data_IF_201358668115
#
_entry.id   IF_201358668115
#
_cell.length_a   1.000
_cell.length_b   1.000
_cell.length_c   1.000
_cell.angle_alpha   90.00
_cell.angle_beta   90.00
_cell.angle_gamma   90.00
#
_symmetry.space_group_name_H-M   'P 1'
#
loop_
_entity.id
_entity.type
_entity.pdbx_description
1 polymer ?
#
# COMPACT_ATOMS: atom_id res chain seq x y z
N UNK A 1 -58.43 -46.16 70.91
CA UNK A 1 -59.47 -47.85 70.50
C UNK A 1 -58.49 -47.99 68.85
N UNK A 2 -57.67 -48.72 68.73
CA UNK A 2 -57.28 -49.90 67.65
C UNK A 2 -56.56 -49.71 66.57
N UNK A 3 -55.23 -49.57 66.66
CA UNK A 3 -54.40 -49.84 65.52
C UNK A 3 -55.09 -51.07 64.25
N UNK A 4 -54.93 -51.76 63.29
CA UNK A 4 -53.11 -51.67 62.97
C UNK A 4 -52.60 -51.41 61.68
N UNK A 5 -51.07 -51.22 60.96
CA UNK A 5 -50.13 -51.80 60.49
C UNK A 5 -51.23 -52.58 58.94
N UNK A 6 -50.23 -51.97 58.03
CA UNK A 6 -49.26 -53.19 56.96
C UNK A 6 -48.14 -52.52 56.25
N UNK A 7 -47.22 -53.85 56.18
CA UNK A 7 -46.55 -52.87 55.18
C UNK A 7 -46.66 -53.22 53.27
N UNK A 8 -45.71 -52.48 52.90
CA UNK A 8 -45.88 -52.47 51.54
C UNK A 8 -44.19 -52.11 51.37
N UNK A 9 -43.60 -53.36 50.98
CA UNK A 9 -41.87 -53.09 50.57
C UNK A 9 -42.20 -52.24 48.80
N UNK A 10 -41.43 -51.49 48.73
CA UNK A 10 -41.20 -50.80 47.19
C UNK A 10 -40.04 -50.48 47.05
N UNK A 11 -39.26 -51.55 45.94
CA UNK A 11 -38.16 -51.46 45.32
C UNK A 11 -37.29 -50.82 45.19
N UNK A 12 -36.93 -49.93 45.16
CA UNK A 12 -35.42 -48.49 44.94
C UNK A 12 -34.91 -49.51 43.98
N UNK A 13 -35.01 -48.80 42.69
CA UNK A 13 -34.26 -49.65 41.35
C UNK A 13 -33.66 -47.96 41.16
N UNK A 14 -32.07 -48.07 41.63
CA UNK A 14 -31.11 -47.34 41.67
C UNK A 14 -30.81 -46.82 40.29
N UNK A 15 -31.14 -45.11 39.76
CA UNK A 15 -30.77 -45.04 38.58
C UNK A 15 -29.03 -44.62 39.34
N UNK A 16 -28.13 -45.22 38.08
CA UNK A 16 -26.82 -44.95 37.97
C UNK A 16 -27.17 -43.97 37.10
N UNK A 17 -26.88 -42.54 37.70
CA UNK A 17 -26.45 -41.21 36.56
C UNK A 17 -24.79 -41.40 36.71
N UNK A 18 -24.70 -42.08 35.65
CA UNK A 18 -22.89 -41.85 34.97
C UNK A 18 -22.60 -40.31 34.44
N UNK A 19 -22.09 -40.19 35.54
CA UNK A 19 -21.82 -38.85 35.47
C UNK A 19 -20.41 -38.95 34.01
N UNK A 20 -20.65 -38.83 32.61
CA UNK A 20 -19.46 -39.05 31.95
C UNK A 20 -18.43 -37.66 31.97
N UNK A 21 -17.97 -37.70 33.22
CA UNK A 21 -16.25 -36.70 33.12
C UNK A 21 -15.92 -36.70 31.55
N UNK A 22 -16.04 -36.00 30.74
CA UNK A 22 -14.86 -35.37 30.29
C UNK A 22 -14.31 -34.72 30.46
N UNK A 23 -13.19 -35.66 30.97
CA UNK A 23 -11.75 -35.21 30.84
C UNK A 23 -11.26 -35.29 29.73
N UNK A 24 -11.02 -33.38 29.01
CA UNK A 24 -10.93 -32.70 28.25
C UNK A 24 -9.01 -32.83 28.55
N UNK A 25 -8.44 -33.78 27.66
CA UNK A 25 -7.14 -33.68 27.26
C UNK A 25 -5.97 -32.81 28.12
N UNK A 26 -5.56 -32.64 28.93
CA UNK A 26 -4.47 -31.30 28.95
C UNK A 26 -4.27 -30.93 27.77
N UNK A 27 -3.74 -31.84 26.90
CA UNK A 27 -2.62 -31.76 25.64
C UNK A 27 -3.80 -31.10 24.62
N UNK A 28 -4.96 -30.96 24.79
CA UNK A 28 -5.94 -30.48 23.94
C UNK A 28 -5.94 -28.91 24.12
N UNK A 29 -6.24 -28.39 25.46
CA UNK A 29 -6.31 -27.01 26.19
C UNK A 29 -5.10 -26.37 25.91
N UNK A 30 -4.02 -26.77 26.09
CA UNK A 30 -2.77 -26.29 25.99
C UNK A 30 -2.67 -26.07 24.57
N UNK A 31 -2.80 -27.07 23.62
CA UNK A 31 -3.11 -26.49 21.89
C UNK A 31 -3.93 -25.59 21.40
N UNK A 32 -5.23 -25.35 22.01
CA UNK A 32 -6.12 -24.77 21.60
C UNK A 32 -5.66 -22.82 22.47
N UNK A 33 -4.95 -22.85 23.77
CA UNK A 33 -4.54 -21.61 24.07
C UNK A 33 -3.01 -21.40 23.26
N UNK A 34 -1.98 -22.26 22.75
CA UNK A 34 -0.95 -21.37 21.79
C UNK A 34 -1.39 -21.26 20.37
N UNK A 35 -2.93 -22.16 19.56
CA UNK A 35 -3.15 -21.46 18.70
C UNK A 35 -4.21 -20.17 18.83
N UNK A 36 -4.95 -19.40 20.07
CA UNK A 36 -5.40 -18.35 20.18
C UNK A 36 -4.27 -17.45 19.95
N UNK A 37 -2.82 -17.77 20.94
CA UNK A 37 -1.78 -16.70 21.11
C UNK A 37 -1.20 -16.46 20.07
N UNK A 38 -0.92 -17.43 19.21
CA UNK A 38 -0.39 -16.73 17.64
C UNK A 38 -1.35 -16.27 16.80
N UNK A 39 -2.83 -16.46 16.54
CA UNK A 39 -3.57 -15.35 16.08
C UNK A 39 -3.68 -14.57 16.17
N UNK A 40 -3.51 -14.00 17.70
CA UNK A 40 -3.19 -12.45 18.38
C UNK A 40 -2.11 -12.18 17.99
N UNK A 41 -0.53 -12.89 18.11
CA UNK A 41 0.13 -12.46 17.47
C UNK A 41 0.53 -11.77 15.86
N UNK A 42 -0.16 -12.91 15.13
CA UNK A 42 -0.31 -12.66 13.75
C UNK A 42 -1.42 -11.14 13.31
N UNK A 43 -2.31 -11.33 14.40
CA UNK A 43 -3.31 -9.71 14.38
C UNK A 43 -2.50 -8.79 14.61
N UNK A 44 -1.34 -8.98 15.61
CA UNK A 44 -0.95 -7.81 16.02
C UNK A 44 0.24 -7.17 15.36
N UNK A 45 0.83 -7.89 14.49
CA UNK A 45 2.05 -7.44 13.27
C UNK A 45 1.27 -7.26 12.12
N UNK A 46 -0.10 -8.12 11.76
CA UNK A 46 -1.19 -6.99 10.74
C UNK A 46 -1.26 -5.35 10.99
N UNK A 47 -1.62 -5.28 12.19
CA UNK A 47 -2.16 -4.04 12.60
C UNK A 47 -0.97 -2.81 13.04
N UNK A 48 0.25 -3.73 13.22
CA UNK A 48 1.58 -2.82 13.36
C UNK A 48 2.06 -2.62 11.69
N UNK A 49 1.29 -2.95 10.65
CA UNK A 49 1.80 -3.14 9.67
C UNK A 49 3.39 -3.81 9.67
N UNK A 50 3.80 -4.62 10.51
CA UNK A 50 4.92 -5.48 10.31
C UNK A 50 4.86 -6.62 9.11
N UNK A 51 5.09 -6.57 7.54
CA UNK A 51 4.44 -7.44 7.06
C UNK A 51 5.50 -8.30 6.87
N UNK A 52 7.01 -7.93 7.23
CA UNK A 52 8.08 -8.60 6.59
C UNK A 52 8.15 -10.16 8.08
N UNK A 53 7.88 -9.60 9.27
CA UNK A 53 7.83 -10.74 10.30
C UNK A 53 6.38 -11.26 10.32
N UNK A 54 5.75 -10.79 10.08
CA UNK A 54 4.09 -11.24 9.47
C UNK A 54 4.18 -12.07 8.64
N UNK A 55 4.52 -12.28 7.41
CA UNK A 55 4.69 -12.94 6.43
C UNK A 55 5.74 -14.51 6.73
N UNK A 56 6.87 -14.41 7.68
CA UNK A 56 8.08 -15.13 8.03
C UNK A 56 7.54 -15.96 9.34
N UNK A 57 6.59 -15.21 10.14
CA UNK A 57 5.61 -15.64 11.36
C UNK A 57 4.51 -17.04 10.55
N UNK A 58 3.89 -16.14 9.90
CA UNK A 58 2.63 -17.21 8.72
C UNK A 58 3.61 -18.53 8.39
N UNK A 59 4.16 -18.31 7.65
CA UNK A 59 5.13 -19.45 6.97
C UNK A 59 5.41 -20.70 7.91
N UNK A 60 5.94 -20.46 9.03
CA UNK A 60 6.52 -21.03 10.02
C UNK A 60 5.35 -21.83 11.09
N UNK A 61 3.78 -20.78 11.03
CA UNK A 61 2.90 -21.01 11.79
C UNK A 61 2.24 -22.74 11.71
N UNK A 62 1.97 -23.32 12.55
CA UNK A 62 1.08 -24.51 13.16
C UNK A 62 0.13 -24.77 14.06
N UNK A 63 -0.60 -25.60 13.53
CA UNK A 63 -1.70 -25.01 14.84
C UNK A 63 -3.15 -24.01 14.68
N UNK A 64 -2.84 -23.27 13.91
CA UNK A 64 -3.64 -22.32 13.36
C UNK A 64 -5.19 -22.92 13.16
N UNK A 65 -6.72 -22.36 13.74
CA UNK A 65 -7.92 -22.96 13.09
C UNK A 65 -8.12 -22.40 11.52
N UNK A 66 -8.44 -23.05 10.64
CA UNK A 66 -9.12 -23.06 9.58
C UNK A 66 -9.54 -22.03 9.45
N UNK A 67 -10.27 -21.05 10.23
CA UNK A 67 -10.56 -19.57 10.05
C UNK A 67 -9.54 -18.49 10.17
N UNK A 68 -8.77 -19.06 11.06
CA UNK A 68 -7.46 -18.06 11.10
C UNK A 68 -6.60 -17.94 10.19
N UNK A 69 -6.69 -18.80 9.54
CA UNK A 69 -4.94 -19.54 8.64
C UNK A 69 -6.08 -18.90 7.47
N UNK A 70 -6.76 -19.05 7.08
CA UNK A 70 -7.99 -18.33 5.62
C UNK A 70 -7.33 -17.09 5.99
N UNK A 71 -8.12 -16.16 6.83
CA UNK A 71 -7.83 -14.81 7.44
C UNK A 71 -6.16 -14.27 6.99
N UNK A 72 -5.06 -15.31 7.62
CA UNK A 72 -4.27 -14.75 7.47
C UNK A 72 -3.84 -14.75 6.02
N UNK A 73 -3.61 -16.17 5.41
CA UNK A 73 -3.09 -16.26 4.04
C UNK A 73 -3.62 -15.40 3.05
N UNK A 74 -5.00 -15.19 3.45
CA UNK A 74 -6.06 -13.93 2.48
C UNK A 74 -5.12 -12.47 3.04
N UNK A 75 -4.95 -12.21 4.32
CA UNK A 75 -4.06 -10.96 3.88
C UNK A 75 -2.86 -10.93 3.18
N UNK A 76 -1.99 -11.37 3.62
CA UNK A 76 -0.65 -12.14 3.07
C UNK A 76 -0.73 -12.29 1.29
N UNK A 77 -2.04 -12.88 0.84
CA UNK A 77 -1.91 -12.79 -0.56
C UNK A 77 -2.76 -11.35 -1.16
N UNK A 78 -3.48 -10.78 -0.22
CA UNK A 78 -3.37 -8.87 -0.60
C UNK A 78 -2.00 -8.74 -0.69
N UNK A 79 -1.58 -8.20 0.21
CA UNK A 79 0.02 -7.77 0.29
C UNK A 79 0.85 -8.20 -0.57
N UNK A 80 0.67 -9.35 -1.39
CA UNK A 80 1.39 -9.40 -2.14
C UNK A 80 0.81 -9.85 -3.76
N UNK A 81 -0.30 -8.41 -3.75
CA UNK A 81 -0.47 -8.34 -4.90
C UNK A 81 -1.58 -9.65 -5.47
N UNK A 82 -1.86 -10.68 -4.87
CA UNK A 82 -2.59 -11.99 -5.03
C UNK A 82 -4.32 -11.73 -4.98
N UNK A 83 -4.63 -10.97 -5.75
CA UNK A 83 -5.66 -10.58 -5.50
C UNK A 83 -7.09 -11.64 -5.52
N UNK A 84 -7.13 -12.29 -6.40
CA UNK A 84 -8.11 -13.43 -7.07
C UNK A 84 -7.64 -14.12 -5.44
N UNK A 85 -6.95 -14.80 -5.29
CA UNK A 85 -6.53 -15.70 -4.08
C UNK A 85 -7.01 -14.98 -2.72
N UNK A 86 -7.13 -13.79 -2.06
CA UNK A 86 -7.28 -12.93 -1.10
C UNK A 86 -8.84 -13.15 -1.26
N UNK A 87 -9.37 -12.87 -2.38
CA UNK A 87 -10.67 -12.75 -2.21
C UNK A 87 -11.29 -13.94 -2.52
N UNK A 88 -10.92 -15.18 -2.75
CA UNK A 88 -11.29 -16.66 -2.46
C UNK A 88 -11.62 -16.77 -1.53
N UNK A 89 -10.13 -16.53 -0.50
CA UNK A 89 -9.94 -16.99 1.40
C UNK A 89 -10.87 -16.24 2.23
N UNK A 90 -11.09 -14.85 1.47
CA UNK A 90 -11.84 -14.05 2.91
C UNK A 90 -13.27 -13.73 2.48
N UNK A 91 -13.54 -13.94 1.31
CA UNK A 91 -14.91 -13.56 0.91
C UNK A 91 -16.35 -15.10 1.93
N UNK A 92 -16.19 -15.70 1.85
CA UNK A 92 -16.15 -16.98 2.40
C UNK A 92 -16.41 -16.48 4.32
N UNK A 93 -15.17 -16.27 4.46
CA UNK A 93 -15.20 -15.28 5.97
C UNK A 93 -15.74 -14.33 6.47
N UNK A 94 -16.28 -12.72 5.75
CA UNK A 94 -17.20 -12.14 5.97
C UNK A 94 -18.35 -12.56 5.71
N UNK A 95 -19.14 -13.91 5.38
CA UNK A 95 -20.14 -13.69 5.40
C UNK A 95 -20.72 -14.53 6.36
N UNK A 96 -19.81 -15.16 7.27
CA UNK A 96 -19.78 -16.06 8.24
C UNK A 96 -19.65 -15.07 9.58
N UNK A 97 -18.92 -13.81 9.49
CA UNK A 97 -18.69 -12.52 10.34
C UNK A 97 -20.00 -12.48 10.65
N UNK A 98 -20.96 -12.39 11.49
CA UNK A 98 -22.75 -12.17 11.96
C UNK A 98 -22.63 -11.54 12.50
N UNK A 99 -21.77 -11.19 14.26
CA UNK A 99 -21.65 -10.65 15.51
C UNK A 99 -21.29 -9.81 15.63
N UNK A 100 -20.54 -8.55 14.81
CA UNK A 100 -19.80 -7.81 15.96
C UNK A 100 -18.69 -7.82 15.37
N UNK A 101 -17.49 -6.62 15.55
CA UNK A 101 -16.58 -6.43 15.01
C UNK A 101 -15.83 -6.60 16.19
N UNK A 102 -15.32 -8.16 15.54
CA UNK A 102 -13.25 -8.31 16.11
C UNK A 102 -12.97 -7.86 15.68
N UNK A 103 -11.42 -8.00 15.81
CA UNK A 103 -10.36 -7.25 15.27
C UNK A 103 -9.92 -8.30 14.00
N UNK A 104 -10.39 -9.02 13.99
CA UNK A 104 -10.40 -10.37 12.85
C UNK A 104 -11.00 -9.54 11.69
N UNK A 105 -12.60 -9.51 12.19
CA UNK A 105 -13.48 -9.10 11.70
C UNK A 105 -13.45 -7.67 10.68
N UNK A 106 -12.93 -6.87 11.50
CA UNK A 106 -12.04 -6.08 10.97
C UNK A 106 -11.37 -5.87 9.64
N UNK A 107 -9.91 -7.09 10.26
CA UNK A 107 -9.18 -7.05 9.36
C UNK A 107 -9.96 -7.71 7.35
N UNK A 108 -10.23 -8.73 8.24
CA UNK A 108 -10.88 -9.44 7.15
C UNK A 108 -12.12 -8.18 5.83
N UNK A 109 -12.63 -7.61 6.47
CA UNK A 109 -13.42 -6.67 5.57
C UNK A 109 -12.67 -5.50 4.91
N UNK A 110 -11.65 -4.96 5.63
CA UNK A 110 -10.89 -3.96 5.30
C UNK A 110 -9.75 -4.67 4.23
N UNK A 111 -9.45 -5.71 4.07
CA UNK A 111 -8.59 -6.16 3.09
C UNK A 111 -9.28 -6.74 1.84
N UNK A 112 -10.79 -7.40 2.56
CA UNK A 112 -11.64 -7.54 0.79
C UNK A 112 -12.18 -6.26 0.57
N UNK A 113 -12.50 -5.28 0.99
CA UNK A 113 -12.48 -4.35 0.54
C UNK A 113 -11.39 -3.50 -0.49
N UNK A 114 -10.40 -3.61 -0.02
CA UNK A 114 -9.23 -3.00 -1.13
C UNK A 114 -8.44 -4.03 -2.02
N UNK A 115 -9.03 -5.14 -1.74
CA UNK A 115 -9.42 -6.23 -2.85
C UNK A 115 -9.95 -5.87 -4.06
N UNK A 116 -11.07 -5.68 -3.80
CA UNK A 116 -12.23 -5.37 -4.70
C UNK A 116 -11.36 -4.10 -5.65
N UNK A 117 -11.14 -2.59 -4.45
CA UNK A 117 -10.82 -1.83 -5.44
C UNK A 117 -9.54 -2.22 -6.17
N UNK A 118 -8.32 -3.14 -5.91
CA UNK A 118 -7.17 -3.43 -6.69
C UNK A 118 -7.74 -4.15 -7.58
N UNK A 119 -9.35 -5.26 -7.61
CA UNK A 119 -9.81 -5.66 -9.04
C UNK A 119 -10.28 -5.01 -9.30
N UNK A 120 -10.58 -3.15 -9.64
CA UNK A 120 -11.45 -2.64 -10.53
C UNK A 120 -13.37 -2.78 -10.06
N UNK A 121 -13.12 -3.49 -8.62
CA UNK A 121 -15.17 -3.66 -8.65
C UNK A 121 -15.35 -2.81 -7.70
N UNK A 122 -15.64 -1.65 -7.89
CA UNK A 122 -15.78 0.22 -7.53
C UNK A 122 -17.03 -0.56 -6.53
N UNK A 123 -17.59 -1.11 -7.07
CA UNK A 123 -19.28 -1.08 -6.06
C UNK A 123 -19.09 -1.88 -4.86
N UNK A 124 -18.41 -3.18 -5.05
CA UNK A 124 -18.10 -4.18 -4.24
C UNK A 124 -17.54 -3.62 -3.42
N UNK A 125 -16.33 -2.71 -3.63
CA UNK A 125 -15.21 -2.29 -2.35
C UNK A 125 -16.45 -1.56 -1.71
N UNK A 126 -16.75 -0.26 -2.01
CA UNK A 126 -17.54 0.51 -1.80
C UNK A 126 -18.75 -0.01 -0.48
N UNK A 127 -19.40 -1.11 -1.14
CA UNK A 127 -20.31 -1.97 0.08
C UNK A 127 -19.50 -2.42 1.20
N UNK A 128 -18.57 -2.84 0.93
CA UNK A 128 -18.14 -3.74 1.77
C UNK A 128 -17.11 -2.79 2.59
N UNK A 129 -16.62 -1.94 2.67
CA UNK A 129 -16.78 -0.50 3.44
C UNK A 129 -17.30 0.24 3.66
N UNK A 130 -18.52 0.20 3.56
CA UNK A 130 -19.68 0.64 4.11
C UNK A 130 -20.77 -0.47 5.15
N UNK A 131 -20.30 -1.43 4.85
CA UNK A 131 -20.70 -2.80 6.30
C UNK A 131 -19.53 -2.50 6.94
N UNK A 132 -18.37 -2.34 6.69
CA UNK A 132 -17.27 -2.15 7.66
C UNK A 132 -17.40 -1.11 8.82
N UNK A 133 -17.70 0.17 8.12
CA UNK A 133 -18.37 1.49 8.86
C UNK A 133 -19.17 1.55 9.47
N UNK A 134 -20.35 0.41 9.33
CA UNK A 134 -21.45 0.43 10.09
C UNK A 134 -21.83 -0.56 11.20
N UNK A 135 -20.63 -1.77 11.47
CA UNK A 135 -20.21 -2.46 12.00
C UNK A 135 -20.61 -2.10 13.79
N UNK A 136 -20.93 -2.07 14.73
CA UNK A 136 -21.02 -2.06 15.90
C UNK A 136 -19.70 -2.27 16.81
N UNK A 137 -19.38 -0.78 17.35
CA UNK A 137 -18.13 -0.95 17.95
C UNK A 137 -16.89 -0.53 16.64
N UNK A 138 -17.33 -0.58 15.42
CA UNK A 138 -16.43 -0.34 14.60
C UNK A 138 -15.58 1.53 14.80
N UNK A 139 -14.13 1.58 14.94
CA UNK A 139 -13.98 3.19 14.87
C UNK A 139 -13.11 3.52 13.88
N UNK A 140 -13.06 4.41 13.31
CA UNK A 140 -12.14 4.97 12.62
C UNK A 140 -11.27 6.02 13.33
N UNK A 141 -10.23 5.07 13.31
CA UNK A 141 -9.31 5.22 14.32
C UNK A 141 -7.72 5.73 13.43
N UNK A 142 -7.06 6.44 13.90
CA UNK A 142 -5.45 6.64 13.16
C UNK A 142 -4.69 5.62 13.07
N UNK A 143 -4.41 4.90 12.18
CA UNK A 143 -3.63 3.30 11.80
C UNK A 143 -4.50 2.96 11.14
N UNK A 144 -5.63 3.02 11.26
CA UNK A 144 -6.64 1.90 10.91
C UNK A 144 -7.46 1.82 9.33
N UNK A 145 -8.21 0.93 9.56
CA UNK A 145 -9.01 0.76 7.75
C UNK A 145 -10.11 2.55 7.52
N UNK A 146 -9.70 3.60 7.06
CA UNK A 146 -10.52 4.39 7.72
C UNK A 146 -11.86 4.00 6.32
N UNK A 147 -12.87 3.00 6.50
CA UNK A 147 -13.75 2.65 6.29
C UNK A 147 -15.11 3.76 5.57
N UNK A 148 -15.12 4.87 6.46
CA UNK A 148 -15.96 5.79 5.93
C UNK A 148 -15.79 6.19 4.29
N UNK A 149 -14.49 6.67 4.65
CA UNK A 149 -13.78 8.02 3.28
C UNK A 149 -13.80 6.58 2.77
N UNK A 150 -13.27 5.60 2.29
CA UNK A 150 -12.94 4.52 1.62
C UNK A 150 -14.42 4.27 1.00
N UNK A 151 -15.54 3.87 1.69
CA UNK A 151 -17.03 3.86 1.17
C UNK A 151 -17.41 5.10 0.65
N UNK A 152 -17.17 6.09 0.58
CA UNK A 152 -17.69 7.45 -0.24
C UNK A 152 -16.48 7.54 -1.36
N UNK A 153 -15.20 7.10 -1.14
CA UNK A 153 -14.21 7.69 -2.63
C UNK A 153 -14.64 6.59 -3.57
N UNK A 154 -14.97 5.11 -3.34
CA UNK A 154 -15.14 4.16 -4.27
C UNK A 154 -16.55 4.15 -4.31
N UNK A 155 -17.50 4.32 -4.09
CA UNK A 155 -18.71 4.99 -4.16
C UNK A 155 -19.12 5.94 -5.08
N UNK A 156 -17.95 7.16 -5.13
CA UNK A 156 -18.23 8.07 -6.62
C UNK A 156 -18.04 7.20 -8.03
N UNK A 157 -17.01 6.20 -7.93
CA UNK A 157 -16.54 4.85 -8.86
C UNK A 157 -17.34 3.94 -9.23
N UNK A 158 -18.79 4.09 -8.49
CA UNK A 158 -19.63 2.68 -8.21
C UNK A 158 -20.29 2.17 -9.77
N UNK A 159 -20.32 2.72 -10.55
CA UNK A 159 -21.43 3.02 -11.94
C UNK A 159 -19.87 2.78 -12.90
N UNK A 160 -19.02 3.33 -12.68
CA UNK A 160 -17.65 3.14 -13.63
C UNK A 160 -17.39 1.71 -14.08
N UNK A 161 -17.27 1.42 -15.22
CA UNK A 161 -16.74 0.01 -15.95
C UNK A 161 -15.07 0.03 -15.56
N UNK A 162 -14.36 -1.09 -14.79
CA UNK A 162 -13.59 -1.23 -15.12
C UNK A 162 -12.40 -1.02 -15.66
N UNK A 163 -11.59 -0.63 -15.13
CA UNK A 163 -10.38 -0.48 -15.72
C UNK A 163 -9.99 -1.50 -16.20
N UNK A 164 -9.20 -1.70 -17.67
CA UNK A 164 -8.61 -3.05 -17.95
C UNK A 164 -7.13 -2.14 -19.39
N UNK A 165 -6.06 -3.11 -18.79
CA UNK A 165 -5.00 -2.86 -20.02
C UNK A 165 -4.92 -3.61 -21.17
N UNK A 166 -4.27 -3.15 -21.76
CA UNK A 166 -4.02 -4.48 -23.64
C UNK A 166 -2.91 -3.68 -24.16
N UNK A 167 -1.63 -4.78 -23.35
CA UNK A 167 -0.37 -4.20 -24.22
C UNK A 167 0.14 -5.11 -25.31
N UNK A 168 0.47 -4.22 -26.31
CA UNK A 168 0.87 -4.93 -27.94
C UNK A 168 2.07 -5.48 -27.77
N UNK A 169 2.86 -6.15 -26.88
CA UNK A 169 4.13 -6.73 -26.68
C UNK A 169 4.85 -5.72 -26.12
N UNK A 170 6.20 -5.87 -25.53
CA UNK A 170 7.03 -5.22 -24.82
C UNK A 170 7.39 -4.26 -25.66
N UNK A 171 7.74 -2.75 -24.53
CA UNK A 171 8.43 -1.37 -25.63
C UNK A 171 9.14 -0.57 -24.39
N UNK A 172 9.51 0.28 -25.40
CA UNK A 172 10.36 1.14 -24.43
C UNK A 172 10.30 2.67 -24.52
N UNK A 173 9.76 3.53 -23.92
CA UNK A 173 9.86 4.95 -23.79
C UNK A 173 11.02 5.66 -23.11
N UNK A 174 11.12 6.72 -23.87
CA UNK A 174 12.08 7.41 -23.41
C UNK A 174 10.88 8.56 -22.75
N UNK A 175 11.66 8.53 -21.49
CA UNK A 175 10.98 9.47 -19.83
C UNK A 175 11.72 10.91 -20.38
N UNK A 176 10.93 11.49 -19.62
CA UNK A 176 12.06 12.75 -19.45
C UNK A 176 11.81 12.95 -17.92
N UNK A 177 13.03 14.32 -17.70
CA UNK A 177 12.37 14.68 -16.38
C UNK A 177 12.01 16.29 -16.19
N UNK A 178 10.34 16.39 -15.42
CA UNK A 178 10.59 17.81 -15.42
C UNK A 178 11.13 18.49 -15.12
N UNK A 179 10.38 19.65 -14.87
CA UNK A 179 11.16 20.90 -13.89
C UNK A 179 11.35 20.58 -12.49
N UNK A 180 10.58 20.22 -11.58
CA UNK A 180 11.07 19.61 -10.53
C UNK A 180 11.58 18.06 -10.20
N UNK A 181 11.91 17.92 -11.83
CA UNK A 181 12.77 16.49 -11.30
C UNK A 181 12.14 15.22 -11.71
N UNK A 182 10.68 14.79 -11.55
CA UNK A 182 9.94 14.06 -11.37
C UNK A 182 10.14 13.15 -13.35
N UNK A 183 9.86 11.86 -13.49
CA UNK A 183 9.75 11.03 -14.51
C UNK A 183 8.77 11.40 -14.65
N UNK A 184 8.50 11.66 -16.32
CA UNK A 184 7.18 11.41 -17.16
C UNK A 184 7.38 10.83 -18.36
N UNK A 185 6.21 10.56 -18.70
CA UNK A 185 5.78 9.33 -20.30
C UNK A 185 5.19 10.24 -21.11
N UNK A 186 5.00 10.01 -22.47
CA UNK A 186 3.75 10.45 -23.09
C UNK A 186 2.50 9.65 -23.21
N UNK A 187 1.57 10.55 -23.19
CA UNK A 187 0.25 10.25 -22.47
C UNK A 187 -0.43 10.64 -23.89
N UNK A 188 -1.45 9.65 -24.62
CA UNK A 188 -2.43 9.78 -25.85
C UNK A 188 -3.78 9.39 -25.75
N UNK A 189 -4.62 10.38 -26.16
CA UNK A 189 -5.81 10.01 -26.25
C UNK A 189 -5.91 10.64 -27.65
N UNK A 190 -7.49 9.80 -27.92
CA UNK A 190 -8.25 10.74 -29.10
C UNK A 190 -8.02 12.67 -29.16
N UNK A 191 -7.69 13.43 -30.03
CA UNK A 191 -7.34 14.72 -30.17
C UNK A 191 -6.23 15.06 -29.05
N UNK A 192 -5.55 14.43 -28.09
CA UNK A 192 -5.26 14.74 -26.93
C UNK A 192 -3.87 14.32 -26.59
N UNK A 193 -2.67 14.90 -26.69
CA UNK A 193 -1.18 14.72 -26.34
C UNK A 193 -0.77 15.24 -25.50
N UNK A 194 -0.08 14.80 -24.16
CA UNK A 194 0.67 15.16 -23.20
C UNK A 194 1.43 14.49 -22.47
N UNK A 195 2.48 15.10 -21.28
CA UNK A 195 3.26 14.18 -21.03
C UNK A 195 2.80 14.27 -19.58
N UNK A 196 2.70 12.95 -18.66
CA UNK A 196 2.59 12.81 -17.69
C UNK A 196 3.26 12.27 -16.56
N UNK A 197 3.18 12.53 -15.53
CA UNK A 197 4.22 12.02 -14.47
C UNK A 197 3.77 10.51 -14.23
N UNK A 198 4.99 9.41 -14.21
CA UNK A 198 5.14 8.25 -13.40
C UNK A 198 4.96 8.27 -11.77
N UNK A 199 3.78 8.01 -11.08
CA UNK A 199 3.33 8.40 -9.86
C UNK A 199 3.38 6.95 -9.24
N UNK A 200 3.81 6.11 -8.42
CA UNK A 200 3.97 5.15 -7.30
C UNK A 200 3.33 5.36 -6.35
N UNK A 201 3.18 6.39 -5.89
CA UNK A 201 2.26 7.20 -4.64
C UNK A 201 1.22 7.73 -4.68
N UNK A 202 0.40 7.75 -5.88
CA UNK A 202 -0.69 7.92 -6.73
C UNK A 202 -1.13 6.98 -6.33
N UNK A 203 -2.57 6.78 -5.48
CA UNK A 203 -3.47 5.90 -5.24
C UNK A 203 -4.49 5.49 -6.49
N UNK A 204 -4.79 6.92 -7.24
CA UNK A 204 -5.26 6.77 -8.45
C UNK A 204 -4.57 7.83 -9.75
N UNK A 205 -4.49 8.06 -10.87
CA UNK A 205 -3.95 8.87 -11.72
C UNK A 205 -5.01 9.94 -11.46
N UNK A 206 -4.45 11.30 -11.74
CA UNK A 206 -5.09 12.54 -11.58
C UNK A 206 -4.58 13.23 -12.44
N UNK A 207 -5.38 14.50 -12.66
CA UNK A 207 -5.20 15.39 -14.04
C UNK A 207 -6.14 16.53 -13.32
N UNK A 208 -5.30 18.03 -13.64
CA UNK A 208 -5.89 19.02 -13.51
C UNK A 208 -7.15 19.30 -14.48
N UNK A 209 -8.16 20.16 -13.72
CA UNK A 209 -9.62 20.83 -14.34
C UNK A 209 -9.38 20.97 -16.06
N UNK A 210 -8.27 21.81 -16.07
CA UNK A 210 -8.06 22.02 -17.59
C UNK A 210 -8.14 20.93 -18.47
N UNK A 211 -7.22 19.95 -18.18
CA UNK A 211 -6.88 18.79 -18.81
C UNK A 211 -7.84 17.87 -19.09
N UNK A 212 -8.88 17.84 -17.64
CA UNK A 212 -10.27 17.41 -17.98
C UNK A 212 -11.09 17.69 -18.73
N UNK A 213 -11.27 18.75 -19.04
CA UNK A 213 -12.08 20.07 -20.04
C UNK A 213 -11.16 19.35 -21.25
N UNK A 214 -9.91 19.46 -21.45
CA UNK A 214 -9.17 19.10 -22.98
C UNK A 214 -9.68 17.27 -23.36
N UNK A 215 -9.88 16.47 -22.12
CA UNK A 215 -10.50 15.24 -22.47
C UNK A 215 -11.63 15.08 -22.90
N UNK A 216 -12.72 16.54 -22.41
CA UNK A 216 -13.77 16.28 -23.04
C UNK A 216 -14.61 15.32 -21.49
N UNK A 217 -13.69 15.17 -20.87
CA UNK A 217 -14.59 14.41 -19.11
C UNK A 217 -15.59 14.86 -18.50
N UNK A 218 -16.58 13.86 -18.55
CA UNK A 218 -17.95 14.38 -17.43
C UNK A 218 -17.29 13.93 -15.69
N UNK A 219 -17.13 15.18 -15.06
CA UNK A 219 -17.10 15.18 -13.68
C UNK A 219 -18.22 14.68 -12.81
N UNK A 220 -17.94 14.12 -11.79
CA UNK A 220 -18.34 13.62 -10.76
C UNK A 220 -19.40 14.88 -10.41
N UNK A 221 -20.77 14.92 -10.02
CA UNK A 221 -21.48 15.72 -9.31
C UNK A 221 -20.67 15.63 -7.83
N UNK A 222 -20.65 15.03 -7.11
CA UNK A 222 -20.14 15.12 -6.11
C UNK A 222 -18.75 14.99 -5.59
N UNK A 223 -18.11 15.38 -4.27
CA UNK A 223 -16.48 15.62 -4.60
C UNK A 223 -16.19 14.68 -3.52
N UNK A 224 -14.68 14.08 -3.62
CA UNK A 224 -14.03 13.62 -1.98
C UNK A 224 -12.97 14.43 -1.97
N UNK A 225 -12.17 13.80 -0.95
CA UNK A 225 -10.95 14.76 -0.72
C UNK A 225 -9.91 13.32 -0.75
N UNK A 226 -8.62 14.24 -1.41
CA UNK A 226 -7.20 13.77 -1.54
C UNK A 226 -6.31 14.35 -0.63
N UNK A 227 -5.07 13.87 -0.25
CA UNK A 227 -4.56 14.30 0.76
C UNK A 227 -3.24 14.26 -0.04
N UNK A 228 -2.23 15.18 -0.21
CA UNK A 228 -1.05 15.71 -0.77
C UNK A 228 0.24 15.19 0.18
N UNK A 229 1.31 15.35 -0.27
CA UNK A 229 2.81 15.03 0.19
C UNK A 229 2.71 15.60 1.98
N UNK A 230 2.41 17.01 1.67
CA UNK A 230 2.13 18.02 3.46
C UNK A 230 1.17 18.00 4.01
N UNK A 231 0.46 16.71 3.69
CA UNK A 231 -0.99 16.24 4.79
C UNK A 231 -1.68 16.84 4.27
N UNK A 232 -2.09 18.19 3.10
CA UNK A 232 -2.80 18.96 2.82
C UNK A 232 -4.02 18.60 2.14
N UNK A 233 -5.18 18.67 2.52
CA UNK A 233 -6.38 18.03 1.91
C UNK A 233 -6.65 18.88 0.74
N UNK A 234 -7.16 18.41 -0.66
CA UNK A 234 -7.66 19.07 -1.68
C UNK A 234 -8.92 18.13 -1.86
N UNK A 235 -9.79 19.03 -2.40
CA UNK A 235 -11.23 18.91 -3.18
C UNK A 235 -11.13 18.26 -4.35
N UNK A 236 -11.83 16.88 -4.78
CA UNK A 236 -11.39 16.38 -5.99
C UNK A 236 -12.65 16.36 -6.60
N UNK A 237 -12.81 15.89 -7.57
CA UNK A 237 -13.70 15.00 -8.32
C UNK A 237 -12.67 14.25 -8.97
N UNK A 238 -14.19 13.16 -9.61
CA UNK A 238 -13.64 11.71 -10.04
C UNK A 238 -14.49 12.01 -11.85
N UNK A 239 -13.33 11.28 -12.45
CA UNK A 239 -13.78 10.88 -14.09
C UNK A 239 -13.28 10.12 -14.62
N UNK A 240 -13.92 9.30 -15.38
CA UNK A 240 -13.52 8.25 -16.34
C UNK A 240 -12.60 8.38 -17.72
N UNK A 241 -11.59 8.32 -17.52
CA UNK A 241 -11.22 8.52 -19.41
C UNK A 241 -11.15 7.31 -19.88
N UNK A 242 -12.32 7.18 -20.97
CA UNK A 242 -12.76 5.95 -21.87
C UNK A 242 -11.46 5.16 -22.61
N UNK A 243 -10.09 6.16 -22.49
CA UNK A 243 -9.30 5.21 -23.25
C UNK A 243 -7.53 6.08 -23.27
N UNK A 244 -6.63 5.64 -23.13
CA UNK A 244 -5.36 6.41 -23.09
C UNK A 244 -4.24 5.70 -23.40
N UNK A 245 -3.25 6.01 -24.26
CA UNK A 245 -2.23 4.78 -24.47
C UNK A 245 -1.33 5.72 -23.84
N UNK A 246 -0.02 4.75 -23.62
CA UNK A 246 1.09 4.60 -23.10
C UNK A 246 2.57 3.86 -23.61
N UNK A 247 2.88 4.22 -24.87
CA UNK A 247 3.79 3.10 -25.65
C UNK A 247 2.47 2.38 -26.71
N UNK A 248 2.81 1.10 -26.36
CA UNK A 248 2.03 0.06 -26.48
C UNK A 248 0.66 -0.57 -25.80
N UNK A 249 0.99 0.15 -24.63
CA UNK A 249 -0.29 0.09 -24.01
C UNK A 249 -1.32 0.92 -23.48
N UNK A 250 -2.59 0.33 -24.20
CA UNK A 250 -4.05 0.91 -24.25
C UNK A 250 -4.84 0.44 -22.88
N UNK A 251 -4.85 1.52 -21.86
CA UNK A 251 -5.55 1.58 -20.84
C UNK A 251 -7.09 2.12 -21.29
N UNK A 252 -8.46 1.36 -20.40
CA UNK A 252 -9.94 2.07 -20.97
C UNK A 252 -10.27 2.25 -19.98
N UNK A 253 -11.00 3.02 -19.41
CA UNK A 253 -11.68 3.28 -18.66
C UNK A 253 -10.53 3.30 -17.41
N UNK A 254 -10.16 4.72 -17.80
CA UNK A 254 -8.72 5.03 -16.38
C UNK A 254 -9.31 6.33 -15.73
N UNK A 255 -9.64 5.62 -14.13
CA UNK A 255 -10.53 6.52 -13.09
C UNK A 255 -9.21 7.42 -13.10
N UNK A 256 -9.79 8.66 -12.92
CA UNK A 256 -8.82 9.64 -12.45
C UNK A 256 -9.78 10.71 -11.50
N UNK A 257 -8.63 11.34 -10.71
CA UNK A 257 -9.14 12.23 -9.60
C UNK A 257 -8.89 13.79 -10.39
N UNK A 258 -9.63 14.75 -10.34
CA UNK A 258 -9.72 15.70 -10.74
C UNK A 258 -9.72 17.10 -9.99
N UNK A 259 -8.23 17.75 -10.10
CA UNK A 259 -7.81 18.38 -9.23
C UNK A 259 -8.10 19.87 -9.63
N UNK A 260 -8.31 20.64 -8.95
CA UNK A 260 -8.24 22.25 -9.40
C UNK A 260 -7.16 22.73 -9.37
N UNK A 261 -6.75 23.67 -10.66
CA UNK A 261 -5.51 23.44 -11.16
C UNK A 261 -4.57 23.92 -10.64
N UNK A 262 -4.61 24.72 -9.34
CA UNK A 262 -4.40 25.61 -8.45
C UNK A 262 -3.50 24.80 -8.00
N UNK A 263 -4.09 23.57 -7.31
CA UNK A 263 -4.08 22.52 -6.55
C UNK A 263 -2.81 22.13 -6.84
N UNK A 264 -2.22 21.72 -8.34
CA UNK A 264 -1.18 21.62 -8.98
C UNK A 264 -0.57 22.13 -9.26
N UNK A 265 -0.76 23.33 -8.48
CA UNK A 265 0.28 25.05 -9.50
C UNK A 265 1.24 25.11 -8.55
N UNK A 266 2.45 25.09 -8.42
CA UNK A 266 3.71 25.97 -7.45
C UNK A 266 4.49 26.82 -7.87
N UNK A 267 3.66 27.99 -7.22
CA UNK A 267 3.98 29.44 -7.27
C UNK A 267 5.60 29.90 -7.11
N UNK A 268 6.30 28.98 -6.67
CA UNK A 268 7.23 29.06 -6.18
C UNK A 268 8.55 28.62 -7.37
N UNK A 269 7.79 27.92 -7.59
CA UNK A 269 8.58 27.17 -9.20
C UNK A 269 7.55 27.14 -10.14
N UNK A 270 8.01 28.00 -11.02
CA UNK A 270 7.14 28.24 -12.30
C UNK A 270 6.54 26.84 -12.94
N UNK A 271 5.67 26.19 -12.22
CA UNK A 271 5.63 24.66 -12.49
C UNK A 271 4.26 24.15 -11.85
N UNK A 272 3.47 23.54 -13.35
CA UNK A 272 2.09 22.91 -12.75
C UNK A 272 2.92 21.15 -13.38
N UNK A 273 1.62 20.24 -11.99
CA UNK A 273 1.68 18.92 -12.66
C UNK A 273 0.27 18.92 -13.40
N UNK A 274 0.47 18.67 -14.61
CA UNK A 274 -0.86 18.56 -15.36
C UNK A 274 -1.34 17.26 -15.52
N UNK A 275 -0.85 16.20 -15.27
CA UNK A 275 -1.46 14.81 -14.55
C UNK A 275 -0.21 14.06 -14.71
N UNK A 276 -0.68 13.02 -13.57
CA UNK A 276 0.13 11.86 -13.18
C UNK A 276 -0.55 10.36 -13.55
N UNK A 277 0.03 9.68 -13.87
CA UNK A 277 -0.23 8.19 -13.84
C UNK A 277 -0.52 7.30 -12.43
N UNK A 278 -1.29 7.11 -11.84
CA UNK A 278 -1.03 6.37 -10.42
C UNK A 278 -1.11 5.18 -10.85
N UNK A 279 -0.52 4.60 -9.59
CA UNK A 279 0.36 2.78 -8.92
C UNK A 279 -0.93 1.71 -9.90
N UNK A 280 -2.13 2.05 -9.79
CA UNK A 280 -3.12 1.03 -10.59
C UNK A 280 -2.54 0.90 -12.01
N UNK A 281 -2.30 1.98 -12.73
CA UNK A 281 -1.76 1.68 -14.28
C UNK A 281 -0.41 1.18 -14.52
N UNK A 282 0.35 1.66 -13.26
CA UNK A 282 2.02 1.14 -12.91
C UNK A 282 1.89 -0.57 -12.78
N UNK A 283 0.79 -1.13 -11.57
CA UNK A 283 0.65 -1.84 -11.35
C UNK A 283 0.20 -2.89 -12.86
N UNK A 284 -0.86 -2.42 -13.61
CA UNK A 284 -1.84 -3.18 -14.64
C UNK A 284 -0.51 -3.69 -15.95
N UNK A 285 0.41 -2.82 -15.69
CA UNK A 285 1.87 -2.79 -16.99
C UNK A 285 2.57 -4.15 -16.43
N UNK A 286 2.62 -4.62 -15.12
CA UNK A 286 2.84 -5.86 -14.90
C UNK A 286 4.62 -5.59 -14.09
N UNK A 287 5.21 -5.71 -15.36
CA UNK A 287 6.94 -5.60 -15.29
C UNK A 287 7.22 -4.23 -15.51
N UNK A 288 7.78 -3.41 -15.23
CA UNK A 288 8.17 -2.24 -15.28
C UNK A 288 10.21 -1.89 -15.21
N UNK A 289 10.60 -1.29 -15.81
CA UNK A 289 12.14 -0.70 -15.14
C UNK A 289 12.62 0.42 -15.80
N UNK A 290 13.05 1.26 -14.81
CA UNK A 290 13.33 2.47 -14.83
C UNK A 290 14.77 2.28 -15.16
N UNK A 291 15.30 3.07 -15.95
CA UNK A 291 16.70 3.10 -16.41
C UNK A 291 17.55 4.50 -16.23
N UNK A 292 18.59 4.98 -15.34
CA UNK A 292 19.22 6.41 -15.12
C UNK A 292 19.24 6.98 -15.98
N UNK A 293 19.51 6.53 -17.98
CA UNK A 293 19.34 7.27 -18.85
C UNK A 293 18.29 7.23 -19.34
N UNK A 294 17.29 7.71 -18.53
CA UNK A 294 16.15 7.97 -19.26
C UNK A 294 15.24 7.12 -19.79
N UNK A 295 15.01 5.79 -20.13
CA UNK A 295 14.31 4.73 -20.43
C UNK A 295 13.85 4.27 -19.88
N UNK A 296 12.16 4.50 -19.74
CA UNK A 296 11.07 3.46 -19.02
C UNK A 296 11.09 2.36 -20.06
N UNK A 297 11.05 0.73 -19.71
CA UNK A 297 11.17 -0.81 -20.52
C UNK A 297 9.94 -1.06 -19.52
N UNK A 298 9.19 -1.60 -20.43
CA UNK A 298 7.37 -2.50 -19.78
C UNK A 298 8.26 -3.85 -20.55
N UNK A 299 8.30 -4.72 -19.69
CA UNK A 299 8.18 -6.37 -20.58
C UNK A 299 7.37 -7.13 -20.28
N UNK A 300 7.65 -8.01 -21.21
CA UNK A 300 6.44 -9.33 -20.99
C UNK A 300 6.65 -9.85 -19.42
N UNK A 301 5.87 -10.90 -19.44
CA UNK A 301 5.82 -11.50 -17.99
C UNK A 301 6.76 -12.48 -18.43
N UNK A 302 7.61 -13.03 -17.71
CA UNK A 302 8.60 -13.87 -17.92
C UNK A 302 8.21 -15.33 -16.74
N UNK A 303 7.55 -15.89 -17.24
CA UNK A 303 7.24 -17.51 -16.20
C UNK A 303 8.81 -17.86 -15.95
N UNK A 304 9.78 -17.31 -16.52
CA UNK A 304 11.08 -18.17 -16.31
C UNK A 304 12.29 -17.90 -15.20
N UNK A 305 11.89 -16.03 -14.52
CA UNK A 305 12.63 -15.99 -13.81
C UNK A 305 12.35 -16.70 -12.33
N UNK A 306 13.47 -17.19 -11.91
CA UNK A 306 13.63 -17.86 -10.75
C UNK A 306 13.61 -16.75 -9.92
N UNK A 307 12.44 -17.08 -8.81
CA UNK A 307 12.43 -16.27 -7.79
C UNK A 307 12.86 -15.71 -6.90
N UNK A 308 13.65 -14.83 -6.67
CA UNK A 308 14.09 -14.03 -5.89
C UNK A 308 13.47 -14.10 -4.94
N UNK A 309 13.41 -14.08 -3.88
CA UNK A 309 12.18 -13.63 -2.49
C UNK A 309 11.25 -12.50 -3.16
N UNK A 310 10.01 -12.65 -2.85
CA UNK A 310 9.19 -11.69 -2.80
C UNK A 310 9.58 -10.29 -1.87
N UNK A 311 10.28 -9.09 -2.29
CA UNK A 311 10.62 -8.31 -1.06
C UNK A 311 9.90 -6.90 -1.54
N UNK A 312 8.67 -7.07 -1.92
CA UNK A 312 7.57 -5.75 -2.16
C UNK A 312 6.16 -6.00 -1.63
N UNK A 313 5.75 -5.15 -0.96
CA UNK A 313 3.88 -5.54 -0.35
C UNK A 313 3.59 -4.48 -1.06
N UNK A 314 2.15 -4.36 -0.90
CA UNK A 314 0.90 -3.46 -1.12
C UNK A 314 0.24 -3.16 0.19
N UNK A 315 -0.09 -1.62 0.39
CA UNK A 315 -0.99 -1.61 1.41
C UNK A 315 -1.68 -0.54 0.67
N UNK A 316 -3.09 -1.14 0.50
CA UNK A 316 -4.02 -0.54 -0.51
C UNK A 316 -3.17 -0.11 -1.55
N UNK A 317 -2.94 0.59 -2.50
CA UNK A 317 -2.40 1.07 -3.66
C UNK A 317 -0.98 1.75 -3.44
N UNK A 318 -0.66 1.64 -1.52
CA UNK A 318 0.51 1.86 -1.81
C UNK A 318 1.75 1.03 -1.68
N UNK A 319 2.82 1.18 -2.79
CA UNK A 319 3.81 0.47 -2.82
C UNK A 319 5.34 0.12 -1.29
N UNK A 320 5.41 -0.63 -0.94
CA UNK A 320 6.46 -1.02 -0.08
C UNK A 320 7.76 -2.21 -0.11
N UNK A 321 8.55 -1.07 0.00
CA UNK A 321 9.90 -2.14 -0.56
C UNK A 321 10.96 -2.40 0.44
N UNK A 322 10.94 -3.89 1.49
CA UNK A 322 12.05 -3.58 2.06
C UNK A 322 13.55 -3.05 1.92
N UNK A 323 13.80 -2.73 2.90
CA UNK A 323 15.05 -1.64 2.86
C UNK A 323 16.16 -1.86 4.18
N UNK A 324 17.26 -2.38 4.10
CA UNK A 324 18.19 -2.02 4.82
C UNK A 324 18.64 -0.89 5.51
N UNK A 325 18.32 -0.70 6.63
CA UNK A 325 19.25 0.84 7.44
C UNK A 325 19.58 0.35 8.58
N UNK A 326 20.91 0.40 8.69
CA UNK A 326 21.91 -0.17 9.63
C UNK A 326 21.69 -1.60 10.07
N UNK A 327 22.08 -2.12 9.02
CA UNK A 327 22.09 -3.69 9.20
C UNK A 327 20.38 -4.19 9.75
N UNK A 328 19.30 -3.36 9.94
CA UNK A 328 18.44 -3.66 10.19
C UNK A 328 16.57 -3.67 8.80
N UNK A 329 16.34 -4.64 8.51
CA UNK A 329 14.88 -4.63 7.77
C UNK A 329 13.77 -3.79 8.02
N UNK A 330 13.50 -2.40 7.02
CA UNK A 330 12.67 -1.58 7.37
C UNK A 330 11.38 -1.78 6.05
N UNK A 331 10.36 -1.45 5.86
CA UNK A 331 9.64 -0.89 5.08
C UNK A 331 9.53 0.26 5.04
N UNK A 332 9.72 0.87 3.48
CA UNK A 332 9.30 2.47 3.10
C UNK A 332 8.53 2.21 1.96
N UNK A 333 7.34 3.35 2.05
CA UNK A 333 6.98 3.35 0.58
C UNK A 333 8.11 3.93 -0.64
N UNK A 334 7.32 3.21 -1.58
CA UNK A 334 8.13 3.59 -2.76
C UNK A 334 7.29 4.96 -3.82
N UNK A 335 7.99 6.11 -3.88
CA UNK A 335 7.52 7.12 -4.68
C UNK A 335 8.11 8.05 -5.22
N UNK A 336 7.72 7.25 -6.69
CA UNK A 336 8.29 8.23 -7.82
C UNK A 336 7.94 9.15 -8.14
N UNK A 337 6.54 9.79 -7.73
CA UNK A 337 6.35 11.15 -7.84
C UNK A 337 6.91 12.19 -6.79
N UNK A 338 7.52 11.19 -5.47
CA UNK A 338 8.49 12.50 -4.92
C UNK A 338 10.11 12.80 -5.37
N UNK A 339 9.85 13.76 -5.19
CA UNK A 339 11.56 14.27 -5.48
C UNK A 339 12.38 13.89 -4.49
N UNK A 340 12.37 14.02 -3.41
CA UNK A 340 12.82 13.80 -1.91
C UNK A 340 12.62 11.96 -1.16
N UNK A 341 13.75 11.63 -0.49
CA UNK A 341 13.59 10.58 0.59
C UNK A 341 13.63 11.19 1.23
N UNK A 342 13.01 10.34 2.31
CA UNK A 342 13.12 11.09 4.12
C UNK A 342 12.57 9.69 5.14
N UNK A 343 12.99 9.88 6.21
CA UNK A 343 12.45 8.71 7.37
C UNK A 343 10.94 9.14 8.01
N UNK A 344 10.15 8.46 8.49
CA UNK A 344 9.20 8.85 9.06
C UNK A 344 9.65 9.09 10.15
N UNK A 345 7.98 9.64 10.69
CA UNK A 345 7.83 10.20 12.52
C UNK A 345 8.30 8.38 13.26
N UNK A 346 7.86 7.54 12.65
CA UNK A 346 7.78 6.15 13.31
C UNK A 346 9.16 5.74 13.49
N UNK A 347 10.04 6.22 12.53
CA UNK A 347 11.74 5.88 12.46
C UNK A 347 11.99 6.80 13.49
N UNK A 348 11.90 8.15 13.99
CA UNK A 348 12.28 9.03 14.69
C UNK A 348 11.97 8.07 15.90
N UNK A 349 10.43 8.27 16.00
CA UNK A 349 10.17 7.75 17.94
C UNK A 349 11.26 6.49 18.38
N UNK A 350 11.70 5.56 16.93
CA UNK A 350 12.26 4.22 17.06
C UNK A 350 14.06 4.79 17.04
N UNK A 351 14.08 5.70 17.32
CA UNK A 351 15.60 6.06 17.23
C UNK A 351 15.92 7.32 18.10
N UNK A 352 15.04 7.94 18.69
CA UNK A 352 15.02 9.46 19.39
C UNK A 352 16.18 9.51 19.89
N UNK A 353 17.11 8.46 21.23
CA UNK A 353 18.69 8.95 21.73
C UNK A 353 19.64 8.89 20.37
N UNK A 354 18.99 8.60 19.05
CA UNK A 354 20.61 9.11 17.81
C UNK A 354 20.44 10.81 17.70
N UNK A 355 18.85 11.40 18.06
CA UNK A 355 18.98 12.61 17.85
C UNK A 355 18.89 13.76 19.03
N UNK A 356 19.26 13.23 20.36
CA UNK A 356 19.28 14.16 21.60
C UNK A 356 19.87 15.31 21.96
N UNK A 357 21.15 15.33 20.89
CA UNK A 357 22.09 16.21 20.70
C UNK A 357 21.81 17.19 19.64
N UNK A 358 20.70 17.30 18.92
CA UNK A 358 20.67 18.19 17.56
C UNK A 358 19.20 18.84 17.64
N UNK A 359 19.18 20.25 17.28
CA UNK A 359 18.29 20.64 16.95
C UNK A 359 17.33 20.56 16.20
N UNK A 360 16.01 20.60 16.05
CA UNK A 360 14.88 20.53 14.56
C UNK A 360 14.86 21.78 13.82
N UNK A 361 15.21 21.23 12.15
CA UNK A 361 14.85 22.09 11.55
C UNK A 361 13.29 21.78 10.80
N UNK A 362 13.05 23.21 9.98
CA UNK A 362 12.03 23.78 9.38
C UNK A 362 12.26 22.81 8.06
N UNK A 363 11.48 21.98 7.42
CA UNK A 363 11.17 21.94 6.16
C UNK A 363 10.37 22.16 5.88
N UNK A 364 10.20 22.60 4.76
CA UNK A 364 8.85 23.14 3.45
C UNK A 364 8.56 21.98 2.56
N UNK A 365 7.51 21.50 2.96
CA UNK A 365 6.95 20.39 1.78
C UNK A 365 5.88 20.88 0.95
N UNK A 366 6.13 20.45 0.01
CA UNK A 366 5.37 21.29 -0.90
C UNK A 366 4.76 19.72 -1.98
N UNK A 367 3.25 19.67 -1.92
CA UNK A 367 2.64 18.53 -3.05
C UNK A 367 1.43 19.32 -3.26
N UNK A 368 0.24 18.51 -3.72
CA UNK A 368 -0.74 18.38 -4.32
C UNK A 368 -1.54 19.52 -3.12
N UNK A 369 -2.63 20.34 -2.81
CA UNK A 369 -2.98 21.20 -2.02
C UNK A 369 -2.03 21.92 -1.86
N UNK A 370 -1.17 22.29 -1.66
CA UNK A 370 0.15 23.00 -1.22
C UNK A 370 1.29 22.88 -0.28
N UNK A 371 1.50 23.81 0.24
CA UNK A 371 2.95 23.99 0.78
C UNK A 371 2.86 23.55 2.59
N UNK A 372 3.61 22.96 3.33
CA UNK A 372 3.69 22.90 4.70
C UNK A 372 4.72 22.96 5.01
N UNK A 373 5.32 23.44 6.55
CA UNK A 373 6.00 23.42 7.31
C UNK A 373 6.07 22.23 7.94
N UNK A 374 6.96 21.46 8.23
CA UNK A 374 7.15 20.31 9.26
C UNK A 374 8.67 20.54 10.25
N UNK A 375 8.72 20.06 11.10
CA UNK A 375 9.76 19.94 11.70
C UNK A 375 10.74 18.74 11.60
N UNK A 376 11.77 18.47 11.31
CA UNK A 376 12.59 17.44 10.69
C UNK A 376 14.26 17.69 11.83
N UNK A 377 14.86 16.61 11.68
CA UNK A 377 16.34 16.18 11.84
C UNK A 377 16.83 16.10 10.52
N UNK A 378 18.20 15.85 10.62
CA UNK A 378 19.00 15.61 9.67
C UNK A 378 20.30 14.10 10.05
N UNK A 379 20.02 13.57 9.04
CA UNK A 379 20.74 12.55 9.23
C UNK A 379 21.82 12.86 8.39
N UNK A 380 23.06 13.41 8.57
CA UNK A 380 24.34 13.45 7.77
C UNK A 380 24.78 12.57 6.24
N UNK A 381 24.69 11.08 6.96
CA UNK A 381 25.09 10.41 6.01
C UNK A 381 24.21 8.60 6.38
N UNK A 382 23.51 8.13 5.81
CA UNK A 382 22.95 6.83 5.90
C UNK A 382 22.88 5.84 4.45
N UNK A 383 23.29 4.89 4.64
CA UNK A 383 23.51 3.63 3.61
C UNK A 383 22.32 2.69 3.52
N UNK A 384 21.33 2.77 2.89
CA UNK A 384 20.24 1.83 2.27
C UNK A 384 20.63 1.17 1.28
N UNK A 385 20.39 -0.08 1.71
CA UNK A 385 20.07 -1.54 0.93
C UNK A 385 19.08 -1.78 0.33
N UNK A 386 18.66 -1.29 -0.96
CA UNK A 386 17.42 -1.10 -1.96
C UNK A 386 17.90 -2.62 -2.79
N UNK A 387 17.41 -3.33 -3.06
CA UNK A 387 17.17 -4.38 -3.52
C UNK A 387 18.40 -5.42 -3.87
N UNK A 388 19.43 -5.27 -2.62
CA UNK A 388 20.55 -5.95 -2.55
C UNK A 388 21.89 -4.58 -2.95
N UNK A 389 21.69 -3.83 -3.65
CA UNK A 389 22.61 -2.47 -4.28
C UNK A 389 22.05 -1.44 -3.22
N UNK A 390 23.70 -0.87 -2.52
CA UNK A 390 24.42 0.12 -1.51
C UNK A 390 23.62 1.13 -2.36
N UNK A 391 22.94 2.43 -1.35
CA UNK A 391 22.78 3.34 -1.61
C UNK A 391 23.29 4.57 -0.60
N UNK A 392 24.07 5.26 -0.90
CA UNK A 392 24.57 6.05 -0.01
C UNK A 392 23.64 7.43 0.16
N UNK A 393 23.12 7.83 0.65
CA UNK A 393 22.44 9.47 1.02
C UNK A 393 22.80 10.82 1.82
N UNK A 394 22.70 11.35 1.54
CA UNK A 394 23.25 12.75 2.18
C UNK A 394 22.56 13.26 3.15
N UNK A 395 22.34 14.42 3.93
CA UNK A 395 21.53 15.12 4.48
C UNK A 395 20.02 14.64 4.41
N UNK A 396 20.10 13.21 5.05
CA UNK A 396 18.36 12.79 5.13
C UNK A 396 17.84 12.87 5.79
N UNK A 397 16.61 13.86 5.42
CA UNK A 397 15.50 14.06 6.49
C UNK A 397 14.61 13.09 7.14
N UNK A 398 14.54 13.68 8.84
CA UNK A 398 13.94 12.57 9.67
C UNK A 398 13.00 13.13 10.15
N UNK A 399 11.67 13.41 9.86
CA UNK A 399 10.23 13.23 10.54
C UNK A 399 10.29 13.66 11.80
N UNK A 400 10.00 14.55 12.59
CA UNK A 400 9.46 14.33 14.21
C UNK A 400 7.80 14.18 14.24
N UNK A 401 7.18 14.57 13.38
CA UNK A 401 5.49 14.21 13.19
C UNK A 401 4.80 13.58 12.25
N UNK A 402 3.58 13.28 12.13
CA UNK A 402 3.08 12.71 11.25
C UNK A 402 2.89 13.96 10.15
N UNK A 403 2.93 13.38 9.04
CA UNK A 403 2.13 14.22 7.83
C UNK A 403 1.07 14.26 6.78
N UNK A 404 0.96 12.77 7.34
CA UNK A 404 -0.32 12.39 6.43
C UNK A 404 0.24 12.02 5.23
N UNK A 405 1.56 11.32 5.25
CA UNK A 405 1.60 10.04 4.29
C UNK A 405 1.75 9.22 5.49
N UNK A 406 1.40 7.81 4.69
CA UNK A 406 1.81 6.53 5.21
C UNK A 406 3.07 6.18 6.49
N UNK A 407 2.83 7.17 7.75
CA UNK A 407 3.66 7.41 8.46
C UNK A 407 4.14 6.06 9.19
N UNK A 408 3.06 5.71 8.90
CA UNK A 408 3.53 3.83 9.70
C UNK A 408 4.25 3.01 9.35
N UNK A 409 5.05 3.66 8.20
CA UNK A 409 6.42 2.99 7.70
C UNK A 409 7.58 3.77 7.77
N UNK A 410 8.97 3.09 7.79
CA UNK A 410 9.70 3.94 8.31
C UNK A 410 10.38 4.83 7.24
N UNK A 411 9.54 4.94 6.54
CA UNK A 411 10.03 6.42 5.00
C UNK A 411 9.47 6.79 4.13
N UNK A 412 9.68 7.44 3.15
CA UNK A 412 9.65 6.96 1.65
C UNK A 412 11.02 7.22 0.92
N UNK A 413 10.82 6.28 0.02
CA UNK A 413 12.19 6.36 -1.32
C UNK A 413 11.27 7.32 -2.48
N UNK A 414 11.84 8.29 -2.49
CA UNK A 414 11.85 9.47 -3.75
C UNK A 414 12.70 8.92 -4.29
N UNK A 415 12.63 9.74 -5.81
CA UNK A 415 13.88 10.07 -6.60
C UNK A 415 15.39 10.50 -6.03
N UNK A 416 15.34 11.18 -5.59
CA UNK A 416 17.04 11.34 -4.66
C UNK A 416 17.27 9.85 -3.91
N UNK A 417 16.86 8.87 -4.30
CA UNK A 417 17.37 7.38 -3.27
C UNK A 417 17.16 6.67 -4.93
N UNK A 418 16.19 6.47 -5.66
CA UNK A 418 16.36 5.81 -6.51
C UNK A 418 16.25 5.71 -7.41
N UNK A 419 16.89 7.13 -7.70
CA UNK A 419 17.54 7.92 -9.37
C UNK A 419 19.34 7.68 -9.33
N UNK A 420 19.77 7.03 -8.12
CA UNK A 420 21.25 6.98 -7.99
C UNK A 420 21.33 5.25 -8.47
N UNK A 421 20.16 4.65 -9.01
CA UNK A 421 20.39 3.48 -9.32
C UNK A 421 20.45 3.71 -10.72
N UNK A 422 21.52 2.27 -11.26
CA UNK A 422 21.89 2.32 -12.93
C UNK A 422 20.40 2.17 -13.45
N UNK A 423 19.53 1.16 -12.79
CA UNK A 423 18.00 0.64 -13.15
C UNK A 423 17.32 0.18 -12.12
N UNK A 424 16.54 0.29 -11.94
CA UNK A 424 15.54 -0.77 -11.01
C UNK A 424 13.94 -1.29 -12.04
N UNK A 425 13.88 -2.45 -11.19
CA UNK A 425 12.66 -3.07 -12.07
C UNK A 425 11.67 -3.83 -10.73
N UNK A 426 10.71 -3.47 -11.08
CA UNK A 426 9.12 -3.53 -10.42
C UNK A 426 8.71 -4.46 -11.24
N UNK A 427 8.41 -6.21 -10.76
CA UNK A 427 7.81 -7.03 -11.06
C UNK A 427 6.73 -7.02 -10.29
N UNK A 428 5.47 -6.35 -10.63
CA UNK A 428 4.10 -6.57 -9.77
C UNK A 428 3.40 -8.21 -9.43
N UNK A 429 4.02 -8.98 -10.28
CA UNK A 429 3.13 -10.02 -10.47
C UNK A 429 3.95 -10.85 -9.37
N UNK A 430 5.23 -11.25 -9.95
CA UNK A 430 6.15 -11.57 -8.21
C UNK A 430 6.81 -10.96 -7.04
N UNK A 431 6.05 -9.83 -7.19
CA UNK A 431 6.52 -8.66 -5.97
C UNK A 431 7.97 -8.40 -5.60
N UNK A 432 8.17 -8.31 -6.52
CA UNK A 432 10.06 -8.27 -6.89
C UNK A 432 9.97 -7.08 -6.78
N UNK A 433 11.72 -6.17 -6.21
CA UNK A 433 12.10 -5.49 -6.90
C UNK A 433 13.48 -5.59 -6.89
N UNK A 434 13.94 -5.57 -8.37
CA UNK A 434 15.41 -5.76 -8.28
C UNK A 434 16.39 -4.63 -8.96
N UNK A 435 17.53 -4.45 -8.91
CA UNK A 435 18.25 -3.36 -9.27
C UNK A 435 18.99 -4.21 -10.34
N UNK A 436 19.61 -3.10 -11.41
CA UNK A 436 20.36 -3.20 -12.20
C UNK A 436 22.11 -3.31 -11.72
N UNK A 437 23.11 -4.02 -11.91
CA UNK A 437 24.46 -3.91 -11.34
C UNK A 437 25.16 -2.19 -11.97
N UNK A 438 25.47 -1.73 -11.31
CA UNK A 438 26.33 -0.44 -11.38
C UNK A 438 26.87 -0.24 -12.58
N UNK A 439 27.15 0.32 -13.89
CA UNK A 439 27.78 0.26 -14.58
C UNK A 439 29.53 1.08 -14.02
N UNK A 440 30.24 -0.07 -14.45
CA UNK A 440 31.92 0.10 -13.81
C UNK A 440 32.52 1.46 -14.71
N UNK A 441 31.53 2.12 -15.60
CA UNK A 441 32.23 3.10 -16.53
C UNK A 441 32.50 4.37 -15.95
N UNK A 442 31.66 4.67 -14.81
CA UNK A 442 31.92 6.27 -14.33
C UNK A 442 33.16 6.41 -13.81
N UNK A 443 34.18 5.94 -14.30
CA UNK A 443 35.57 6.30 -13.82
C UNK A 443 36.38 7.26 -14.66
N UNK A 444 36.81 8.36 -14.37
CA UNK A 444 38.37 9.39 -15.21
C UNK A 444 37.33 10.78 -15.90
N UNK A 445 36.83 11.77 -14.98
CA UNK A 445 36.97 13.00 -15.83
C UNK A 445 37.42 13.63 -14.86
N UNK A 446 38.87 13.08 -14.67
CA UNK A 446 39.79 14.00 -14.01
C UNK A 446 39.86 15.30 -14.29
N UNK A 447 39.37 16.33 -13.67
CA UNK A 447 39.87 17.88 -12.76
C UNK A 447 41.05 18.43 -14.09
N UNK A 448 40.78 19.11 -15.06
CA UNK A 448 41.67 19.90 -15.50
C UNK A 448 40.89 21.05 -15.17
N UNK A 449 41.66 21.71 -14.58
CA UNK A 449 41.64 23.20 -13.81
C UNK A 449 42.32 24.22 -15.25
N UNK A 450 41.91 25.01 -15.50
CA UNK A 450 42.73 26.12 -16.17
C UNK A 450 42.92 26.66 -15.42
N UNK A 451 44.58 27.27 -15.10
CA UNK A 451 45.13 27.78 -14.34
C UNK A 451 45.66 29.58 -15.07
N UNK A 452 45.11 30.38 -14.46
CA UNK A 452 44.98 31.89 -14.86
C UNK A 452 44.47 32.39 -14.74
#
# INVERSE_FOLDING_TARGET
MIAPSSLIRAFVRGCIFAAMVVTLCPRLMSGLDRSGRLADELTSLVREKRYIEFASQLEGAQGLSLSDRALFEGILANRRNQVSESIRLLEPLVRTITQGPTDRAELALCTLGDDYAKGFRYGDAADTYSLLSRLPGYKEDDGGCQAGLEAERWGLLRQSPAQSTTIAGPFTLDESRDAAGLLEVAVRAPHFSDRWILDTGANLSAVTRTVAAQLGLTLSAATSTAQGSGGILARVHTAVVPEVQIGRATIRNLPVLVFEDNDLSFPQLPYQIRGSIGFPVLQSLGRITFHSDGRFVVQEHSSHHQSDPANLYLEGFTVLIETEIGGKQHLLTLDTGATGTFLSSQYYEEHKNKFNAEEPRELEVIGAGGASIIHTYVLRDATFKIGGESVDLHDLYVLTEPTGLPDEFSGNLGQSAVGLLSSYTLDFHNMTLSVGARSTTAGNTASSRPGN
#
